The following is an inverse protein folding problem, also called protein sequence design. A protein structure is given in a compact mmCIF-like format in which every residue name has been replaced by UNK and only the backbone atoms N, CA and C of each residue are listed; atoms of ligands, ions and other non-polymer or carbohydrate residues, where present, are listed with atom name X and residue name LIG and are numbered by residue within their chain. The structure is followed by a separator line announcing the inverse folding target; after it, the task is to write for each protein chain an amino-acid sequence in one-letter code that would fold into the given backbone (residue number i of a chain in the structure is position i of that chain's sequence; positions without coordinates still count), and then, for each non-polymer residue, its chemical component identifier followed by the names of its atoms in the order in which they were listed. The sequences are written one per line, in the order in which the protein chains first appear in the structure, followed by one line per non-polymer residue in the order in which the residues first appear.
data_IF_732190364237
#
_entry.id   IF_732190364237
#
_cell.length_a   1.000
_cell.length_b   1.000
_cell.length_c   1.000
_cell.angle_alpha   90.00
_cell.angle_beta   90.00
_cell.angle_gamma   90.00
#
_symmetry.space_group_name_H-M   'P 1'
#
loop_
_entity.id
_entity.type
_entity.pdbx_description
1 polymer ?
#
# COMPACT_ATOMS: atom_id res chain seq x y z
N UNK A 1 -2.25 47.33 -4.12
CA UNK A 1 -3.16 46.52 -4.72
C UNK A 1 -3.68 45.74 -4.12
N UNK A 2 -4.03 45.44 -3.13
CA UNK A 2 -4.97 44.33 -2.20
C UNK A 2 -6.29 44.06 -3.07
N UNK A 3 -5.85 42.61 -2.74
CA UNK A 3 -6.80 42.41 -3.36
C UNK A 3 -7.47 41.32 -2.37
N UNK A 4 -8.24 42.31 -1.09
CA UNK A 4 -9.19 41.47 -0.16
C UNK A 4 -9.99 40.91 -0.29
N UNK A 5 -10.05 39.52 0.44
CA UNK A 5 -10.70 38.41 0.82
C UNK A 5 -11.75 38.63 0.77
N UNK A 6 -13.12 39.02 0.54
CA UNK A 6 -14.17 40.01 0.52
C UNK A 6 -15.00 38.28 1.19
N UNK A 7 -15.39 38.19 2.50
CA UNK A 7 -15.98 37.47 3.02
C UNK A 7 -17.63 37.75 3.58
N UNK A 8 -18.01 36.55 2.75
CA UNK A 8 -19.56 36.56 2.52
C UNK A 8 -20.37 36.29 3.46
N UNK A 9 -21.17 37.56 4.19
CA UNK A 9 -21.55 36.78 6.29
C UNK A 9 -23.07 36.28 5.22
N UNK A 10 -23.25 35.12 6.59
CA UNK A 10 -24.11 34.55 6.45
C UNK A 10 -25.60 35.06 6.75
N UNK A 11 -26.38 35.18 5.56
CA UNK A 11 -28.02 35.23 5.54
C UNK A 11 -28.59 34.71 6.38
N UNK A 12 -28.97 34.64 7.87
CA UNK A 12 -29.88 34.34 8.21
C UNK A 12 -31.22 34.61 8.15
N UNK A 13 -31.55 34.14 7.36
CA UNK A 13 -33.39 33.96 7.21
C UNK A 13 -34.35 34.08 8.29
N UNK A 14 -34.31 34.96 9.09
CA UNK A 14 -35.52 34.93 10.50
C UNK A 14 -36.56 35.40 9.54
N UNK A 15 -37.04 34.36 9.12
CA UNK A 15 -38.43 34.51 8.66
C UNK A 15 -39.62 32.95 9.37
N UNK A 16 -40.08 33.80 10.63
CA UNK A 16 -40.83 33.10 11.67
C UNK A 16 -42.20 32.73 11.39
N UNK A 17 -42.53 32.13 10.11
CA UNK A 17 -43.75 31.25 9.60
C UNK A 17 -43.41 29.53 9.15
N UNK A 18 -43.26 28.41 9.47
CA UNK A 18 -43.58 27.30 9.14
C UNK A 18 -42.86 26.28 9.81
N UNK A 19 -43.38 26.49 11.15
CA UNK A 19 -42.99 25.08 12.04
C UNK A 19 -43.40 24.21 11.56
N UNK A 20 -42.54 23.28 11.20
CA UNK A 20 -42.56 21.58 11.33
C UNK A 20 -42.89 20.25 10.15
N UNK A 21 -42.36 20.96 9.27
CA UNK A 21 -42.49 20.07 7.93
C UNK A 21 -41.10 19.75 6.88
N UNK A 22 -40.17 21.01 6.88
CA UNK A 22 -38.81 20.64 5.99
C UNK A 22 -37.85 20.18 6.90
N UNK A 23 -37.64 19.30 6.58
CA UNK A 23 -36.30 18.86 7.57
C UNK A 23 -35.50 19.34 6.90
N UNK A 24 -34.86 19.21 7.78
CA UNK A 24 -33.42 20.56 7.41
C UNK A 24 -32.63 20.22 6.59
N UNK A 25 -32.78 21.30 5.32
CA UNK A 25 -32.68 20.97 3.96
C UNK A 25 -30.62 20.30 3.91
N UNK A 26 -30.03 21.37 4.97
CA UNK A 26 -28.45 20.79 4.78
C UNK A 26 -28.14 19.84 5.87
N UNK A 27 -28.55 18.60 6.36
CA UNK A 27 -28.48 17.74 6.98
C UNK A 27 -28.50 16.96 5.89
N UNK A 28 -29.49 16.89 4.70
CA UNK A 28 -29.41 16.34 4.13
C UNK A 28 -27.96 15.87 2.53
N UNK A 29 -28.25 17.10 2.23
CA UNK A 29 -26.96 17.40 1.67
C UNK A 29 -25.57 17.21 2.26
N UNK A 30 -25.61 16.99 3.29
CA UNK A 30 -24.00 16.82 3.67
C UNK A 30 -24.36 15.32 4.07
N UNK A 31 -25.47 14.43 4.27
CA UNK A 31 -25.33 13.01 3.76
C UNK A 31 -25.35 12.61 2.83
N UNK A 32 -25.58 12.95 1.91
CA UNK A 32 -25.40 12.75 0.19
C UNK A 32 -23.88 13.09 0.41
N UNK A 33 -23.11 14.48 0.56
CA UNK A 33 -22.05 14.19 0.05
C UNK A 33 -21.10 13.16 0.84
N UNK A 34 -21.12 12.85 2.33
CA UNK A 34 -20.49 11.72 2.89
C UNK A 34 -20.77 10.47 2.19
N UNK A 35 -21.67 10.23 1.78
CA UNK A 35 -21.87 9.39 1.24
C UNK A 35 -21.48 8.94 -0.07
N UNK A 36 -21.12 9.89 -0.98
CA UNK A 36 -20.90 9.82 -2.33
C UNK A 36 -19.16 9.85 -2.18
N UNK A 37 -18.48 10.26 -0.89
CA UNK A 37 -17.21 10.22 -0.83
C UNK A 37 -16.83 8.73 -0.35
N UNK A 38 -17.66 8.07 0.31
CA UNK A 38 -17.75 6.60 0.98
C UNK A 38 -17.55 5.84 -0.68
N UNK A 39 -18.58 5.93 -1.50
CA UNK A 39 -18.41 4.96 -2.71
C UNK A 39 -17.29 5.13 -3.27
N UNK A 40 -17.21 6.85 -3.51
CA UNK A 40 -16.03 7.22 -4.44
C UNK A 40 -14.90 6.52 -3.80
N UNK A 41 -14.37 6.26 -2.04
CA UNK A 41 -13.70 5.72 -1.71
C UNK A 41 -13.27 4.32 -1.85
N UNK A 42 -14.43 3.26 -1.34
CA UNK A 42 -14.68 2.18 -1.53
C UNK A 42 -13.88 1.57 -3.28
N UNK A 43 -14.44 2.49 -4.16
CA UNK A 43 -14.36 2.28 -5.54
C UNK A 43 -12.14 2.30 -5.56
N UNK A 44 -11.85 3.48 -5.07
CA UNK A 44 -10.61 3.80 -5.08
C UNK A 44 -10.28 2.80 -4.61
N UNK A 45 -9.94 2.28 -3.45
CA UNK A 45 -9.41 0.94 -2.86
C UNK A 45 -9.49 0.07 -3.29
N UNK A 46 -10.97 -0.47 -3.60
CA UNK A 46 -10.80 -1.14 -5.00
C UNK A 46 -9.52 -1.47 -5.97
N UNK A 47 -9.40 -0.63 -6.63
CA UNK A 47 -8.30 -0.37 -7.53
C UNK A 47 -6.70 -0.09 -6.98
N UNK A 48 -6.28 0.80 -5.97
CA UNK A 48 -5.21 0.29 -4.99
C UNK A 48 -5.22 -0.85 -4.98
N UNK A 49 -6.33 -1.88 -4.28
CA UNK A 49 -6.12 -3.32 -3.94
C UNK A 49 -5.42 -4.18 -5.23
N UNK A 50 -6.22 -3.98 -6.33
CA UNK A 50 -5.76 -4.35 -7.68
C UNK A 50 -4.49 -4.27 -8.26
N UNK A 51 -3.98 -3.29 -8.08
CA UNK A 51 -3.01 -2.86 -8.34
C UNK A 51 -2.19 -3.35 -7.43
N UNK A 52 -2.12 -3.55 -6.12
CA UNK A 52 -1.09 -3.95 -5.32
C UNK A 52 -1.18 -5.68 -5.46
N UNK A 53 -2.25 -6.20 -5.76
CA UNK A 53 -2.36 -7.77 -6.55
C UNK A 53 -1.16 -7.70 -7.67
N UNK A 54 -1.49 -7.40 -8.55
CA UNK A 54 -0.66 -6.89 -9.88
C UNK A 54 1.35 -6.59 -9.22
N UNK A 55 1.41 -5.66 -8.55
CA UNK A 55 2.84 -5.62 -8.59
C UNK A 55 3.06 -7.02 -7.40
N UNK A 56 2.78 -7.37 -6.81
CA UNK A 56 3.26 -8.40 -5.28
C UNK A 56 3.33 -9.85 -6.30
N UNK A 57 2.08 -9.79 -6.94
CA UNK A 57 2.28 -11.37 -8.11
C UNK A 57 3.18 -10.97 -9.47
N UNK A 58 3.58 -9.89 -9.80
CA UNK A 58 4.45 -10.12 -10.55
C UNK A 58 5.99 -9.54 -10.07
N UNK A 59 6.46 -9.06 -9.44
CA UNK A 59 7.61 -8.90 -8.48
C UNK A 59 7.53 -10.76 -7.77
N UNK A 60 6.61 -11.36 -7.21
CA UNK A 60 7.21 -12.67 -6.47
C UNK A 60 7.02 -13.64 -7.58
N UNK A 61 6.61 -13.55 -9.39
CA UNK A 61 6.69 -14.38 -9.99
C UNK A 61 8.71 -14.14 -10.49
N UNK A 62 8.44 -12.73 -10.54
CA UNK A 62 10.03 -12.46 -11.13
C UNK A 62 11.62 -13.01 -10.11
N UNK A 63 10.91 -13.46 -9.15
CA UNK A 63 11.80 -14.00 -7.87
C UNK A 63 11.55 -15.46 -8.14
N UNK A 64 10.24 -16.10 -8.69
CA UNK A 64 10.53 -17.47 -8.66
C UNK A 64 11.13 -17.55 -10.34
N UNK A 65 10.89 -16.76 -10.90
CA UNK A 65 11.67 -17.14 -12.14
C UNK A 65 13.05 -17.31 -12.17
N UNK A 66 13.68 -16.07 -11.32
CA UNK A 66 14.91 -16.45 -11.16
C UNK A 66 15.77 -17.06 -10.43
N UNK A 67 15.03 -17.62 -9.35
CA UNK A 67 15.00 -19.20 -8.54
C UNK A 67 15.15 -20.06 -9.74
N UNK A 68 14.26 -20.77 -10.47
CA UNK A 68 13.94 -21.54 -11.43
C UNK A 68 14.90 -21.63 -12.66
N UNK A 69 15.02 -20.46 -13.21
CA UNK A 69 15.98 -20.62 -14.49
C UNK A 69 17.13 -20.59 -14.32
N UNK A 70 17.57 -19.38 -13.36
CA UNK A 70 19.00 -18.93 -13.29
C UNK A 70 19.51 -18.18 -11.83
N UNK A 71 19.93 -19.33 -11.01
CA UNK A 71 19.91 -18.45 -9.22
C UNK A 71 21.08 -17.48 -9.21
N UNK A 72 21.91 -17.75 -10.35
CA UNK A 72 23.29 -17.11 -10.08
C UNK A 72 23.28 -16.09 -11.15
N UNK A 73 22.52 -15.59 -11.83
CA UNK A 73 22.19 -14.71 -13.12
C UNK A 73 21.13 -13.66 -12.49
N UNK A 74 21.67 -12.43 -12.26
CA UNK A 74 20.79 -11.40 -12.07
C UNK A 74 19.84 -10.93 -13.32
N UNK A 75 18.95 -10.74 -13.43
CA UNK A 75 18.06 -10.45 -14.69
C UNK A 75 18.10 -9.26 -15.43
N UNK A 76 18.57 -8.02 -14.31
CA UNK A 76 19.24 -6.96 -14.96
C UNK A 76 20.61 -6.73 -15.42
N UNK A 77 21.38 -8.03 -15.41
CA UNK A 77 22.41 -8.36 -16.37
C UNK A 77 22.06 -8.31 -17.74
N UNK A 78 21.09 -9.17 -18.10
CA UNK A 78 20.15 -9.07 -19.27
C UNK A 78 19.83 -7.93 -19.94
N UNK A 79 19.63 -6.58 -19.39
CA UNK A 79 19.47 -5.74 -19.71
C UNK A 79 20.12 -4.34 -20.08
N UNK A 80 20.70 -5.12 -19.05
CA UNK A 80 22.36 -3.68 -18.97
C UNK A 80 23.34 -4.57 -18.53
N UNK A 81 23.95 -5.46 -19.64
CA UNK A 81 25.58 -5.89 -19.13
C UNK A 81 26.51 -4.99 -19.16
N UNK A 82 27.39 -6.06 -18.32
CA UNK A 82 28.19 -5.15 -17.64
C UNK A 82 29.57 -5.69 -18.84
N UNK A 83 30.43 -4.88 -19.30
CA UNK A 83 31.07 -4.86 -20.59
C UNK A 83 32.58 -5.58 -20.13
N UNK A 84 32.92 -6.21 -18.72
CA UNK A 84 33.87 -7.03 -17.81
C UNK A 84 33.57 -8.62 -18.49
N UNK A 85 34.52 -9.19 -18.92
CA UNK A 85 34.67 -10.21 -19.07
C UNK A 85 34.95 -11.52 -18.13
N UNK A 86 35.00 -10.73 -17.43
CA UNK A 86 34.99 -11.03 -15.61
C UNK A 86 34.24 -12.11 -15.25
N UNK A 87 34.10 -13.31 -14.31
CA UNK A 87 32.97 -13.54 -13.68
C UNK A 87 32.24 -12.79 -13.09
N UNK A 88 30.98 -12.04 -13.43
CA UNK A 88 30.74 -11.31 -12.24
C UNK A 88 30.33 -12.35 -10.62
N UNK A 89 30.74 -11.81 -9.91
CA UNK A 89 30.67 -12.10 -8.51
C UNK A 89 29.08 -12.14 -8.15
N UNK A 90 28.75 -12.49 -7.40
CA UNK A 90 27.39 -12.72 -6.91
C UNK A 90 27.06 -12.91 -5.37
N UNK A 91 25.68 -12.61 -4.81
CA UNK A 91 25.98 -12.30 -3.62
C UNK A 91 26.15 -13.91 -2.62
N UNK A 92 26.95 -14.01 -1.69
CA UNK A 92 27.04 -15.40 -0.77
C UNK A 92 25.23 -16.22 -0.89
N UNK A 93 25.01 -17.19 -1.15
CA UNK A 93 23.87 -17.75 -1.06
C UNK A 93 22.86 -17.15 -2.06
N UNK A 94 22.80 -17.28 -3.17
CA UNK A 94 21.16 -16.13 -3.83
C UNK A 94 20.36 -16.82 -3.65
N UNK A 95 20.31 -18.06 -3.40
CA UNK A 95 19.04 -18.68 -3.31
C UNK A 95 18.36 -18.47 -1.97
N UNK A 96 19.19 -18.54 -1.20
CA UNK A 96 18.37 -17.90 0.45
C UNK A 96 18.19 -16.41 0.28
N UNK A 97 18.84 -15.46 -0.49
CA UNK A 97 18.11 -14.43 -0.68
C UNK A 97 17.04 -14.56 -1.63
N UNK A 98 16.43 -15.17 -2.43
CA UNK A 98 15.68 -15.02 -2.93
C UNK A 98 14.00 -16.14 -2.14
N UNK A 99 14.94 -16.99 -1.43
CA UNK A 99 13.45 -17.87 -0.99
C UNK A 99 13.23 -16.34 0.36
N UNK A 100 13.68 -15.66 0.92
CA UNK A 100 14.01 -14.93 2.16
C UNK A 100 13.05 -13.76 1.44
N UNK A 101 13.59 -13.36 0.32
CA UNK A 101 12.01 -12.53 -0.89
C UNK A 101 10.92 -12.86 -1.15
N UNK A 102 10.77 -14.20 -1.19
CA UNK A 102 9.74 -14.39 -1.69
C UNK A 102 8.81 -14.30 -0.52
N UNK A 103 9.22 -15.16 0.64
CA UNK A 103 8.84 -15.62 2.01
C UNK A 103 7.83 -13.88 2.37
N UNK A 104 9.01 -13.26 2.32
CA UNK A 104 8.79 -11.27 2.18
C UNK A 104 7.40 -10.65 1.73
N UNK A 105 7.45 -11.57 0.12
CA UNK A 105 5.98 -10.95 -0.54
C UNK A 105 4.67 -12.30 -0.17
N UNK A 106 4.91 -13.58 0.52
CA UNK A 106 4.08 -13.95 1.03
C UNK A 106 3.29 -13.46 2.07
N UNK A 107 4.34 -12.63 2.86
CA UNK A 107 4.12 -11.90 3.97
C UNK A 107 3.30 -10.65 3.86
N UNK A 108 3.84 -10.20 2.93
CA UNK A 108 2.76 -9.03 2.39
C UNK A 108 1.84 -9.52 1.76
N UNK A 109 1.45 -10.23 1.09
CA UNK A 109 0.22 -10.55 0.65
C UNK A 109 -0.68 -10.98 1.92
N UNK A 110 -0.82 -11.45 3.25
CA UNK A 110 -1.26 -11.51 3.96
C UNK A 110 -1.59 -10.18 4.49
N UNK A 111 -0.81 -9.78 4.57
CA UNK A 111 -0.78 -8.33 5.49
C UNK A 111 -2.11 -7.66 4.67
N UNK A 112 -2.09 -7.22 3.50
CA UNK A 112 -2.41 -6.56 2.49
C UNK A 112 -4.16 -7.29 2.21
N UNK A 113 -3.78 -8.22 2.13
CA UNK A 113 -5.49 -9.39 1.77
C UNK A 113 -5.56 -10.32 2.83
N UNK A 114 -6.19 -9.30 3.69
CA UNK A 114 -6.72 -10.33 4.98
C UNK A 114 -7.85 -11.26 4.77
N UNK A 115 -8.82 -10.81 4.19
CA UNK A 115 -9.99 -11.57 3.90
C UNK A 115 -10.04 -12.92 2.65
N UNK A 116 -8.96 -12.35 1.83
CA UNK A 116 -9.05 -13.41 0.78
C UNK A 116 -8.25 -13.99 1.15
N UNK A 117 -7.08 -14.41 1.94
CA UNK A 117 -6.45 -15.44 2.47
C UNK A 117 -6.23 -16.66 3.25
N UNK A 118 -7.51 -15.39 4.17
CA UNK A 118 -7.77 -16.65 5.49
C UNK A 118 -8.67 -17.39 5.23
N UNK A 119 -9.48 -17.88 4.10
CA UNK A 119 -10.20 -18.74 3.47
C UNK A 119 -9.82 -20.17 3.42
N UNK A 120 -8.59 -20.13 2.57
CA UNK A 120 -7.88 -21.31 2.25
C UNK A 120 -7.18 -21.75 3.30
N UNK A 121 -6.76 -20.89 4.10
CA UNK A 121 -5.88 -21.41 5.20
C UNK A 121 -6.30 -21.74 6.49
N UNK A 122 -7.81 -21.57 7.13
CA UNK A 122 -8.62 -22.14 7.96
C UNK A 122 -8.87 -23.44 7.67
N UNK A 123 -7.78 -24.03 6.43
CA UNK A 123 -7.75 -25.49 5.91
C UNK A 123 -6.56 -26.00 7.03
N UNK A 124 -5.61 -25.36 7.41
CA UNK A 124 -4.31 -25.69 8.07
C UNK A 124 -4.53 -24.66 9.18
N UNK A 125 -4.71 -25.70 10.68
CA UNK A 125 -5.07 -24.95 11.74
C UNK A 125 -3.12 -24.07 12.42
N UNK A 126 -2.02 -24.27 11.30
CA UNK A 126 -1.09 -23.49 11.49
C UNK A 126 -1.68 -21.85 11.62
N UNK A 127 -1.76 -21.12 12.97
CA UNK A 127 -1.64 -19.79 13.39
C UNK A 127 -0.62 -19.35 12.73
N UNK A 128 -0.96 -18.85 11.40
CA UNK A 128 0.59 -18.11 10.62
C UNK A 128 -0.28 -16.24 10.83
N UNK A 129 0.58 -16.16 12.15
CA UNK A 129 0.72 -14.92 12.28
C UNK A 129 1.58 -13.85 11.24
N UNK A 130 1.28 -12.87 10.51
CA UNK A 130 1.66 -11.96 9.87
C UNK A 130 2.54 -10.90 10.38
N UNK A 131 3.98 -10.90 9.93
CA UNK A 131 5.05 -10.71 10.57
C UNK A 131 4.94 -8.97 10.54
N UNK A 132 5.60 -8.27 11.13
CA UNK A 132 5.20 -6.29 11.34
C UNK A 132 6.23 -5.94 10.56
N UNK A 133 5.58 -4.67 9.48
CA UNK A 133 6.11 -4.10 8.47
C UNK A 133 8.41 -3.88 8.92
N UNK A 134 7.65 -3.48 10.03
CA UNK A 134 9.62 -3.20 10.43
C UNK A 134 10.36 -4.39 10.57
N UNK A 135 10.21 -5.60 10.85
CA UNK A 135 11.03 -6.44 10.49
C UNK A 135 10.98 -6.90 8.94
N UNK A 136 9.75 -6.77 8.30
CA UNK A 136 9.80 -7.22 6.96
C UNK A 136 11.01 -6.53 5.99
N UNK A 137 11.21 -4.24 6.38
CA UNK A 137 11.86 -4.15 6.11
C UNK A 137 13.45 -4.21 6.42
N UNK A 138 13.54 -4.80 7.60
CA UNK A 138 15.02 -5.36 8.15
C UNK A 138 15.48 -6.41 7.40
N UNK A 139 14.78 -7.27 7.42
CA UNK A 139 15.07 -8.42 6.48
C UNK A 139 15.24 -8.50 4.85
N UNK A 140 13.96 -7.47 4.33
CA UNK A 140 14.25 -6.65 2.71
C UNK A 140 15.61 -6.24 2.38
N UNK A 141 16.22 -5.49 3.48
CA UNK A 141 17.10 -4.83 3.38
C UNK A 141 18.69 -5.78 3.87
N UNK A 142 18.77 -7.00 4.16
CA UNK A 142 19.83 -7.88 4.10
C UNK A 142 20.32 -7.72 2.71
N UNK A 143 19.47 -7.99 1.70
CA UNK A 143 20.54 -8.89 0.49
C UNK A 143 21.20 -7.57 -0.56
N UNK A 144 20.16 -6.25 -0.32
CA UNK A 144 20.79 -4.76 -0.78
C UNK A 144 21.99 -4.20 0.09
N UNK A 145 21.83 -4.26 1.20
CA UNK A 145 23.29 -4.05 1.45
C UNK A 145 24.12 -5.21 2.05
N UNK A 146 23.96 -6.54 1.64
CA UNK A 146 25.63 -7.29 1.40
C UNK A 146 26.10 -6.84 -0.15
N UNK A 147 25.42 -7.00 -0.76
CA UNK A 147 25.50 -6.42 -2.42
C UNK A 147 26.43 -5.04 -2.17
N UNK A 148 25.93 -3.91 -1.53
CA UNK A 148 26.80 -2.84 -1.32
C UNK A 148 28.41 -3.36 -0.49
N UNK A 149 28.11 -3.60 0.72
CA UNK A 149 29.40 -4.41 1.45
C UNK A 149 30.62 -5.52 0.81
N UNK A 150 30.03 -6.10 -0.24
CA UNK A 150 30.84 -6.72 -1.45
C UNK A 150 30.88 -5.50 -2.74
N UNK A 151 30.97 -4.99 -2.99
CA UNK A 151 31.07 -3.57 -3.71
C UNK A 151 30.81 -4.45 -5.33
N UNK A 152 29.35 -4.71 -4.98
CA UNK A 152 29.22 -5.38 -6.02
C UNK A 152 28.74 -4.48 -7.10
N UNK A 153 28.20 -4.95 -8.67
CA UNK A 153 28.07 -3.86 -9.97
C UNK A 153 26.65 -3.61 -8.76
N UNK A 154 26.02 -2.07 -9.09
CA UNK A 154 25.01 -1.65 -8.83
C UNK A 154 23.71 -2.47 -9.56
N UNK A 155 24.01 -2.99 -10.57
CA UNK A 155 23.08 -3.86 -11.34
C UNK A 155 22.53 -4.40 -10.27
N UNK A 156 23.27 -5.51 -9.32
CA UNK A 156 23.38 -6.46 -8.60
C UNK A 156 22.21 -5.93 -7.08
N UNK A 157 23.19 -4.41 -6.53
CA UNK A 157 22.45 -3.39 -5.84
C UNK A 157 20.43 -3.47 -6.01
N UNK A 158 20.62 -2.97 -7.49
CA UNK A 158 19.11 -2.47 -7.66
C UNK A 158 18.01 -3.91 -7.81
N UNK A 159 18.35 -4.84 -8.11
CA UNK A 159 17.73 -5.96 -8.43
C UNK A 159 17.44 -6.32 -6.90
N UNK A 160 18.39 -6.84 -5.71
CA UNK A 160 18.13 -6.97 -4.37
C UNK A 160 17.21 -5.91 -3.61
N UNK A 161 17.79 -4.23 -4.12
CA UNK A 161 16.57 -3.43 -3.99
C UNK A 161 15.33 -3.77 -4.15
N UNK A 162 14.47 -4.25 -5.08
CA UNK A 162 13.31 -4.59 -5.39
C UNK A 162 12.26 -5.12 -4.69
N UNK A 163 12.42 -5.65 -3.75
CA UNK A 163 11.75 -6.52 -2.48
C UNK A 163 11.66 -5.34 -1.06
N UNK A 164 12.65 -4.50 -0.96
CA UNK A 164 12.77 -3.28 0.00
C UNK A 164 11.69 -2.28 -0.43
N UNK A 165 11.79 -1.73 -2.09
CA UNK A 165 10.58 -1.02 -2.86
C UNK A 165 9.13 -1.58 -3.02
N UNK A 166 8.69 -2.89 -3.20
CA UNK A 166 7.87 -3.63 -2.71
C UNK A 166 7.22 -3.54 -1.46
N UNK A 167 8.22 -3.59 -0.66
CA UNK A 167 7.84 -3.30 1.07
C UNK A 167 7.10 -2.16 1.30
N UNK A 168 7.69 -1.06 0.98
CA UNK A 168 7.52 0.37 0.73
C UNK A 168 6.52 0.47 -0.09
N UNK A 169 5.51 0.17 -1.02
CA UNK A 169 4.53 0.28 -1.73
C UNK A 169 3.52 -0.03 -1.36
N UNK A 170 4.02 -1.57 -0.68
CA UNK A 170 2.50 -2.18 0.55
C UNK A 170 2.28 -1.29 1.35
N UNK A 171 3.22 -0.94 1.80
CA UNK A 171 2.76 -0.33 3.36
C UNK A 171 2.07 1.25 2.73
N UNK A 172 2.80 1.75 1.62
CA UNK A 172 2.20 3.70 1.33
C UNK A 172 0.83 3.49 0.87
N UNK A 173 1.01 2.54 -0.06
CA UNK A 173 -0.64 2.31 -0.02
C UNK A 173 -1.70 1.60 1.06
N UNK A 174 -1.55 0.59 1.60
CA UNK A 174 -2.28 0.51 2.84
C UNK A 174 -2.66 1.15 3.83
N UNK A 175 -1.69 2.34 4.27
CA UNK A 175 -1.70 3.43 4.59
C UNK A 175 -2.59 4.53 4.08
N UNK A 176 -2.48 4.53 2.86
CA UNK A 176 -3.24 5.25 2.21
C UNK A 176 -4.77 5.05 2.13
N UNK A 177 -5.11 4.02 2.68
CA UNK A 177 -6.44 3.46 2.24
C UNK A 177 -7.04 3.22 3.62
N UNK A 178 -6.48 3.20 4.70
CA UNK A 178 -6.70 3.48 6.12
C UNK A 178 -6.72 5.00 6.39
N UNK A 179 -6.41 5.92 5.92
CA UNK A 179 -6.08 7.30 6.32
C UNK A 179 -7.27 7.50 5.78
N UNK A 180 -7.89 7.08 4.36
CA UNK A 180 -9.04 7.43 3.72
C UNK A 180 -10.72 6.93 4.85
N UNK A 181 -10.38 5.80 5.39
CA UNK A 181 -11.33 4.89 6.29
C UNK A 181 -11.49 6.27 7.35
N UNK A 182 -10.41 6.37 7.68
CA UNK A 182 -10.31 7.28 9.26
C UNK A 182 -10.91 8.29 8.82
N UNK A 183 -10.32 9.17 7.61
CA UNK A 183 -11.34 10.29 7.11
C UNK A 183 -12.65 9.79 7.76
N UNK A 184 -13.00 9.30 6.85
CA UNK A 184 -14.91 9.06 6.22
C UNK A 184 -15.32 9.14 7.91
N UNK A 185 -14.55 7.85 8.63
CA UNK A 185 -15.28 7.69 9.95
C UNK A 185 -15.50 9.07 10.70
N UNK A 186 -14.32 9.69 10.27
CA UNK A 186 -14.11 11.09 11.18
C UNK A 186 -15.19 12.20 10.99
N UNK A 187 -15.55 12.55 9.80
CA UNK A 187 -16.52 13.30 9.14
C UNK A 187 -18.11 12.58 9.35
N UNK A 188 -17.88 11.03 9.74
CA UNK A 188 -19.25 10.93 10.39
C UNK A 188 -19.40 11.22 11.59
N UNK A 189 -18.34 11.07 12.23
CA UNK A 189 -18.61 11.71 13.99
C UNK A 189 -19.00 13.08 14.26
N UNK A 190 -18.00 13.68 13.10
CA UNK A 190 -18.50 15.03 13.21
C UNK A 190 -19.88 15.77 12.70
N UNK A 191 -21.03 14.96 12.63
CA UNK A 191 -22.37 15.07 11.64
C UNK A 191 -23.14 14.17 13.11
N UNK A 192 -22.44 13.91 14.11
CA UNK A 192 -23.41 13.58 15.50
C UNK A 192 -23.01 14.59 16.55
N UNK A 193 -22.83 15.66 16.78
CA UNK A 193 -22.33 16.59 17.75
C UNK A 193 -23.00 17.98 17.18
N UNK A 194 -24.05 17.97 16.72
CA UNK A 194 -24.84 18.99 16.15
C UNK A 194 -26.03 19.32 17.43
N UNK A 195 -25.79 19.83 18.86
CA UNK A 195 -26.35 19.86 20.30
C UNK A 195 -27.61 20.68 19.77
N UNK A 196 -28.75 20.37 19.75
CA UNK A 196 -29.79 20.32 19.44
C UNK A 196 -30.87 19.56 19.07
N UNK A 197 -30.82 18.27 19.09
CA UNK A 197 -31.97 16.87 18.86
C UNK A 197 -32.30 16.57 20.49
#
# INVERSE_FOLDING_TARGET
MDLLRKRIPFKLTDSPTVLSEVGDPILDEQEELIQGLREANVISNGWHLALLRIVLGLSFSLQLISLVHSPHKNPFLVMFPVESTEVLPSIPYPVLATLLSMAIHINLAFLAFPGDLQTPLRFWDFGVFPVSYQFLYIAAAVPPTLSLFLQLPWQSTAWWSVTVAVVFIVRTVTGSIDYGNEGITELETMQYVAPGA
#
